data_IF_921276895171
#
_entry.id   IF_921276895171
#
_cell.length_a   1.000
_cell.length_b   1.000
_cell.length_c   1.000
_cell.angle_alpha   90.00
_cell.angle_beta   90.00
_cell.angle_gamma   90.00
#
_symmetry.space_group_name_H-M   'P 1'
#
loop_
_entity.id
_entity.type
_entity.pdbx_description
1 polymer ?
#
# COMPACT_ATOMS: atom_id res chain seq x y z
N UNK A 1 18.22 19.99 37.88
CA UNK A 1 18.90 18.76 37.89
C UNK A 1 18.05 18.51 36.45
N UNK A 2 18.49 17.88 35.68
CA UNK A 2 18.17 17.91 34.31
C UNK A 2 17.05 17.06 34.00
N UNK A 3 15.97 17.16 32.99
CA UNK A 3 14.58 16.52 32.87
C UNK A 3 14.92 15.23 31.78
N UNK A 4 14.32 13.52 32.09
CA UNK A 4 14.77 13.21 31.46
C UNK A 4 14.06 12.87 29.73
N UNK A 5 14.59 12.73 28.80
CA UNK A 5 13.44 12.69 27.41
C UNK A 5 12.19 12.17 27.33
N UNK A 6 12.07 11.18 28.69
CA UNK A 6 10.32 10.55 28.56
C UNK A 6 10.13 11.28 29.67
N UNK A 7 9.96 12.41 30.32
CA UNK A 7 9.65 13.51 31.36
C UNK A 7 8.10 13.50 30.97
N UNK A 8 6.91 13.39 31.70
CA UNK A 8 5.54 13.35 30.98
C UNK A 8 5.27 15.01 30.99
N UNK A 9 6.14 15.78 31.31
CA UNK A 9 5.95 17.31 31.31
C UNK A 9 6.64 17.78 29.92
N UNK A 10 7.54 17.47 29.65
CA UNK A 10 8.35 17.41 28.38
C UNK A 10 7.44 16.89 27.22
N UNK A 11 7.09 15.81 27.61
CA UNK A 11 6.18 14.93 26.26
C UNK A 11 5.09 15.70 26.43
N UNK A 12 4.46 16.19 27.41
CA UNK A 12 3.25 17.21 26.95
C UNK A 12 3.82 18.67 26.40
N UNK A 13 4.42 19.46 26.36
CA UNK A 13 4.25 20.65 25.55
C UNK A 13 4.95 20.04 24.79
N UNK A 14 6.13 19.36 24.19
CA UNK A 14 5.83 18.76 22.84
C UNK A 14 4.68 18.33 21.98
N UNK A 15 4.11 17.36 22.46
CA UNK A 15 2.71 17.53 22.51
C UNK A 15 1.89 18.48 21.24
N UNK A 16 1.48 19.75 22.58
CA UNK A 16 1.40 21.46 22.15
C UNK A 16 1.41 21.55 20.79
N UNK A 17 2.90 21.79 20.82
CA UNK A 17 3.62 22.32 19.60
C UNK A 17 3.50 21.76 18.57
N UNK A 18 3.61 20.37 18.60
CA UNK A 18 4.09 19.71 17.23
C UNK A 18 3.04 18.83 16.89
N UNK A 19 2.11 18.38 17.44
CA UNK A 19 0.92 17.65 17.05
C UNK A 19 -0.58 18.52 17.28
N UNK A 20 -0.83 19.18 18.11
CA UNK A 20 -2.11 20.48 18.29
C UNK A 20 -2.58 20.29 17.19
N UNK A 21 -4.00 19.79 17.06
CA UNK A 21 -4.25 20.91 15.88
C UNK A 21 -4.34 22.33 15.73
N UNK A 22 -3.78 23.24 14.89
CA UNK A 22 -3.63 24.46 14.72
C UNK A 22 -2.29 24.38 14.92
N UNK A 23 -1.51 23.95 15.70
CA UNK A 23 0.30 24.05 15.51
C UNK A 23 0.40 24.45 14.37
N UNK A 24 1.63 25.43 14.37
CA UNK A 24 2.75 25.62 13.41
C UNK A 24 3.51 24.69 12.53
N UNK A 25 3.77 23.54 13.21
CA UNK A 25 4.53 21.88 13.13
C UNK A 25 3.22 21.13 12.40
N UNK A 26 1.80 21.38 13.11
CA UNK A 26 1.01 20.83 12.38
C UNK A 26 0.45 20.78 10.81
N UNK A 27 0.33 22.38 11.06
CA UNK A 27 -0.14 22.93 9.49
C UNK A 27 0.93 22.70 8.49
N UNK A 28 2.44 23.40 8.71
CA UNK A 28 3.54 23.42 8.10
C UNK A 28 3.54 21.83 7.39
N UNK A 29 3.08 20.28 8.19
CA UNK A 29 3.33 19.07 7.94
C UNK A 29 2.29 18.89 6.85
N UNK A 30 0.87 19.51 7.10
CA UNK A 30 -0.27 18.71 6.24
C UNK A 30 -0.13 19.78 5.09
N UNK A 31 0.36 21.01 4.64
CA UNK A 31 0.76 22.00 3.46
C UNK A 31 1.86 20.92 2.46
N UNK A 32 2.54 20.49 3.26
CA UNK A 32 3.78 19.63 2.22
C UNK A 32 2.86 18.51 1.94
N UNK A 33 1.81 17.33 3.08
CA UNK A 33 1.02 16.51 2.31
C UNK A 33 0.53 16.84 1.04
N UNK A 34 -0.05 17.90 1.37
CA UNK A 34 -1.36 18.27 0.19
C UNK A 34 -0.23 18.88 -1.27
N UNK A 35 0.81 19.39 -1.02
CA UNK A 35 2.14 19.74 -1.95
C UNK A 35 2.20 18.37 -2.72
N UNK A 36 3.02 17.10 -1.85
CA UNK A 36 3.14 16.08 -2.84
C UNK A 36 2.28 15.43 -3.31
N UNK A 37 1.14 15.14 -2.66
CA UNK A 37 -0.56 14.76 -2.93
C UNK A 37 -0.45 15.48 -4.27
N UNK A 38 -0.35 16.76 -4.93
CA UNK A 38 -0.70 17.16 -6.11
C UNK A 38 0.61 17.14 -6.93
N UNK A 39 1.71 16.95 -6.45
CA UNK A 39 2.58 16.42 -7.60
C UNK A 39 2.60 15.36 -8.12
N UNK A 40 2.22 14.25 -7.06
CA UNK A 40 1.98 12.89 -7.40
C UNK A 40 0.92 12.59 -8.64
N UNK A 41 -0.26 13.25 -8.20
CA UNK A 41 -1.63 13.54 -9.44
C UNK A 41 -1.18 13.94 -10.61
N UNK A 42 -0.31 15.13 -10.90
CA UNK A 42 0.42 15.76 -11.76
C UNK A 42 1.20 15.08 -12.45
N UNK A 43 1.84 13.85 -12.24
CA UNK A 43 3.00 13.05 -12.19
C UNK A 43 2.58 11.80 -13.08
N UNK A 44 1.24 11.39 -12.51
CA UNK A 44 0.67 10.31 -12.63
C UNK A 44 -0.02 10.55 -13.80
N UNK A 45 -0.32 11.97 -14.34
CA UNK A 45 -1.02 12.66 -15.24
C UNK A 45 -0.07 12.40 -16.61
N UNK A 46 0.97 13.18 -16.67
CA UNK A 46 2.20 13.15 -17.16
C UNK A 46 2.84 11.90 -18.04
N UNK A 47 2.78 11.00 -17.16
CA UNK A 47 3.40 9.46 -17.25
C UNK A 47 2.34 9.08 -18.07
N UNK A 48 0.27 8.95 -18.14
CA UNK A 48 -0.28 8.75 -18.81
C UNK A 48 -0.55 9.67 -20.39
N UNK A 49 0.02 11.03 -19.99
CA UNK A 49 0.32 11.44 -21.52
C UNK A 49 1.18 10.85 -22.16
N UNK A 50 2.46 11.14 -21.80
CA UNK A 50 3.46 10.32 -22.30
C UNK A 50 4.14 9.23 -22.60
N UNK A 51 2.99 8.01 -22.08
CA UNK A 51 2.80 6.61 -22.18
C UNK A 51 1.61 6.32 -23.38
N UNK A 52 0.80 7.13 -23.84
CA UNK A 52 0.06 6.70 -25.10
C UNK A 52 1.05 7.40 -26.82
N UNK A 53 2.40 7.65 -26.67
CA UNK A 53 3.21 7.39 -27.80
C UNK A 53 4.54 6.49 -27.61
N UNK A 54 4.29 5.60 -26.32
CA UNK A 54 5.78 4.65 -26.81
C UNK A 54 4.74 3.70 -27.46
N UNK A 55 5.43 2.79 -28.27
CA UNK A 55 5.20 2.03 -29.37
C UNK A 55 3.99 0.75 -27.98
N UNK A 56 2.91 0.61 -28.53
CA UNK A 56 2.22 -0.61 -28.26
C UNK A 56 3.19 -2.03 -28.85
N UNK A 57 4.34 -2.70 -27.71
CA UNK A 57 4.81 -3.70 -28.09
C UNK A 57 3.49 -4.71 -28.44
N UNK A 58 3.75 -5.19 -29.66
CA UNK A 58 2.24 -5.99 -30.92
C UNK A 58 2.70 -7.59 -29.64
N UNK A 59 1.90 -7.03 -28.88
CA UNK A 59 1.59 -8.38 -27.40
C UNK A 59 1.35 -9.44 -28.29
N UNK A 60 1.94 -10.48 -28.81
CA UNK A 60 2.18 -11.98 -29.54
C UNK A 60 0.57 -11.98 -28.57
N UNK A 61 -0.32 -12.58 -29.58
CA UNK A 61 -1.45 -13.21 -29.27
C UNK A 61 -1.62 -13.54 -27.90
N UNK A 62 -1.88 -12.68 -27.40
CA UNK A 62 -2.24 -13.42 -25.44
C UNK A 62 -2.67 -14.61 -25.19
N UNK A 63 -1.98 -15.57 -25.19
CA UNK A 63 -2.38 -16.51 -24.06
C UNK A 63 -3.18 -16.18 -23.25
N UNK A 64 -4.63 -16.78 -23.66
CA UNK A 64 -5.22 -17.31 -22.41
C UNK A 64 -5.11 -18.26 -21.22
N UNK A 65 -4.45 -17.59 -20.50
CA UNK A 65 -3.96 -17.97 -18.98
C UNK A 65 -5.29 -17.73 -17.97
N UNK A 66 -6.48 -17.39 -18.37
CA UNK A 66 -7.33 -17.48 -17.35
C UNK A 66 -7.76 -18.61 -16.55
N UNK A 67 -8.13 -19.97 -17.19
CA UNK A 67 -7.99 -21.07 -17.05
C UNK A 67 -6.78 -21.50 -15.93
N UNK A 68 -5.74 -21.01 -16.07
CA UNK A 68 -4.39 -21.77 -15.34
C UNK A 68 -4.52 -20.91 -14.08
N UNK A 69 -5.21 -19.99 -13.67
CA UNK A 69 -4.63 -18.92 -12.52
C UNK A 69 -5.96 -19.42 -11.80
N UNK A 70 -7.43 -19.85 -11.96
CA UNK A 70 -8.39 -19.59 -11.18
C UNK A 70 -8.48 -21.61 -10.78
N UNK A 71 -7.63 -22.13 -11.74
CA UNK A 71 -7.86 -23.73 -11.14
C UNK A 71 -6.89 -24.43 -10.13
N UNK A 72 -5.86 -23.27 -9.93
CA UNK A 72 -4.41 -23.64 -8.43
C UNK A 72 -5.66 -23.95 -7.23
N UNK A 73 -6.47 -22.37 -6.73
CA UNK A 73 -7.34 -22.74 -5.81
C UNK A 73 -8.29 -24.01 -5.74
N UNK A 74 -8.85 -24.06 -6.45
CA UNK A 74 -9.82 -25.44 -6.89
C UNK A 74 -9.01 -26.45 -6.45
N UNK A 75 -7.75 -26.86 -7.23
CA UNK A 75 -7.00 -28.06 -7.15
C UNK A 75 -7.09 -27.94 -5.93
N UNK A 76 -5.66 -26.65 -4.97
CA UNK A 76 -5.29 -27.33 -3.99
C UNK A 76 -5.95 -27.65 -2.84
N UNK A 77 -7.80 -26.84 -3.03
CA UNK A 77 -8.56 -27.46 -1.79
C UNK A 77 -9.11 -29.06 -2.33
N UNK A 78 -9.19 -29.37 -3.48
CA UNK A 78 -9.46 -31.06 -3.96
C UNK A 78 -8.25 -31.81 -2.61
N UNK A 79 -6.82 -31.63 -3.56
CA UNK A 79 -5.75 -32.11 -2.89
C UNK A 79 -5.84 -32.36 -1.68
N UNK A 80 -5.97 -31.38 -0.89
CA UNK A 80 -5.55 -31.38 0.56
C UNK A 80 -7.41 -31.59 1.28
N UNK A 81 -8.26 -31.45 0.97
CA UNK A 81 -9.17 -32.47 1.62
C UNK A 81 -9.42 -33.39 1.38
N UNK A 82 -8.87 -33.92 0.09
CA UNK A 82 -8.34 -35.77 -0.03
C UNK A 82 -7.30 -36.44 0.97
N UNK A 83 -6.37 -35.98 1.17
CA UNK A 83 -5.08 -36.39 2.00
C UNK A 83 -5.47 -36.33 3.55
N UNK A 84 -6.66 -35.36 3.75
CA UNK A 84 -7.09 -35.24 5.46
C UNK A 84 -8.02 -36.63 5.72
N UNK A 85 -8.86 -37.27 5.10
CA UNK A 85 -9.43 -37.86 5.70
C UNK A 85 -9.02 -40.13 4.80
N UNK A 86 -7.89 -39.92 5.24
CA UNK A 86 -7.20 -41.11 5.09
C UNK A 86 -7.13 -42.24 6.21
N UNK A 87 -7.36 -41.57 7.42
CA UNK A 87 -7.40 -42.27 8.62
C UNK A 87 -8.77 -43.21 8.95
N UNK A 88 -9.59 -43.04 8.69
CA UNK A 88 -10.90 -43.62 8.37
C UNK A 88 -11.30 -44.68 7.30
N UNK A 89 -10.54 -45.93 7.32
CA UNK A 89 -10.61 -47.18 6.92
C UNK A 89 -11.68 -47.85 7.29
N UNK A 90 -13.08 -47.75 7.01
CA UNK A 90 -14.00 -48.62 7.03
C UNK A 90 -14.77 -49.19 6.00
#
# INVERSE_FOLDING_TARGET
MAHSARSKSKLRAKKEKISKKGSDYAKTNEERKERLAQKLQENLLKQKQEGTDAPVMEVDKKVSTSGWRSSRNSLYKKNHTRKKNKSIKF
#
